data_IF_632782044640
#
_entry.id   IF_632782044640
#
_cell.length_a   1.000
_cell.length_b   1.000
_cell.length_c   1.000
_cell.angle_alpha   90.00
_cell.angle_beta   90.00
_cell.angle_gamma   90.00
#
_symmetry.space_group_name_H-M   'P 1'
#
loop_
_entity.id
_entity.type
_entity.pdbx_description
1 polymer ?
#
# COMPACT_ATOMS: atom_id res chain seq x y z
N UNK A 1 -0.49 -17.96 -16.13
CA UNK A 1 0.88 -17.53 -16.72
C UNK A 1 2.38 -18.11 -16.57
N UNK A 2 2.22 -18.67 -14.91
CA UNK A 2 3.66 -19.33 -14.73
C UNK A 2 3.32 -20.96 -15.33
N UNK A 3 2.08 -21.80 -15.21
CA UNK A 3 2.66 -23.16 -16.12
C UNK A 3 2.10 -22.62 -17.51
N UNK A 4 1.58 -21.36 -18.01
CA UNK A 4 1.31 -21.32 -19.21
C UNK A 4 1.50 -19.66 -19.95
N UNK A 5 3.63 -19.60 -19.59
CA UNK A 5 3.39 -18.28 -20.44
C UNK A 5 3.07 -17.95 -21.80
N UNK A 6 2.64 -18.33 -22.50
CA UNK A 6 2.02 -18.35 -23.81
C UNK A 6 0.72 -17.58 -23.91
N UNK A 7 0.11 -17.56 -22.89
CA UNK A 7 -1.49 -16.91 -22.71
C UNK A 7 -0.53 -15.17 -23.25
N UNK A 8 0.32 -15.02 -22.80
CA UNK A 8 1.18 -13.72 -22.83
C UNK A 8 2.64 -13.91 -23.51
N UNK A 9 2.83 -14.43 -24.09
CA UNK A 9 4.49 -14.78 -25.03
C UNK A 9 4.10 -15.18 -26.83
N UNK A 10 3.11 -16.20 -26.86
CA UNK A 10 2.66 -16.37 -27.88
C UNK A 10 2.81 -15.12 -28.78
N UNK A 11 2.82 -15.10 -30.36
CA UNK A 11 2.20 -14.46 -31.23
C UNK A 11 1.10 -14.27 -31.62
N UNK A 12 0.08 -15.53 -31.29
CA UNK A 12 -1.18 -15.61 -31.24
C UNK A 12 -1.77 -15.12 -29.63
N UNK A 13 -1.13 -14.43 -28.79
CA UNK A 13 -1.63 -14.35 -27.70
C UNK A 13 -2.89 -13.48 -27.74
N UNK A 14 -4.20 -13.41 -27.32
CA UNK A 14 -5.17 -13.08 -27.61
C UNK A 14 -5.37 -12.57 -25.76
N UNK A 15 -6.24 -10.77 -25.50
CA UNK A 15 -6.47 -10.36 -24.89
C UNK A 15 -7.59 -11.78 -23.94
N UNK A 16 -8.49 -11.73 -24.55
CA UNK A 16 -9.76 -12.80 -24.00
C UNK A 16 -8.86 -14.17 -23.25
N UNK A 17 -8.07 -14.47 -23.59
CA UNK A 17 -7.34 -15.45 -22.72
C UNK A 17 -6.16 -15.14 -21.53
N UNK A 18 -5.53 -13.84 -21.91
CA UNK A 18 -4.34 -13.54 -21.19
C UNK A 18 -4.26 -12.33 -20.74
N UNK A 19 -5.97 -11.32 -20.80
CA UNK A 19 -6.38 -10.50 -19.56
C UNK A 19 -6.97 -11.46 -18.49
N UNK A 20 -6.63 -10.37 -17.38
CA UNK A 20 -7.58 -11.29 -15.99
C UNK A 20 -9.24 -11.15 -16.09
N UNK A 21 -9.63 -9.87 -17.15
CA UNK A 21 -11.15 -9.76 -16.82
C UNK A 21 -11.83 -10.28 -18.47
N UNK A 22 -11.00 -10.30 -19.41
CA UNK A 22 -11.12 -10.95 -20.60
C UNK A 22 -11.42 -10.06 -21.45
N UNK A 23 -10.84 -8.38 -20.92
CA UNK A 23 -11.33 -7.19 -21.73
C UNK A 23 -9.80 -6.99 -22.68
N UNK A 24 -9.80 -6.04 -23.56
CA UNK A 24 -9.04 -5.59 -24.41
C UNK A 24 -8.03 -4.89 -23.68
N UNK A 25 -6.51 -5.44 -23.70
CA UNK A 25 -5.19 -5.09 -23.47
C UNK A 25 -5.24 -3.24 -23.04
N UNK A 26 -5.27 -3.29 -21.46
CA UNK A 26 -5.14 -1.81 -20.98
C UNK A 26 -4.06 -0.54 -22.21
N UNK A 27 -3.17 -1.13 -22.06
CA UNK A 27 -2.11 -0.67 -23.49
C UNK A 27 -1.63 -1.70 -24.42
N UNK A 28 -2.75 -1.51 -25.32
CA UNK A 28 -2.09 -2.62 -26.54
C UNK A 28 -0.68 -2.01 -27.56
N UNK A 29 -0.43 -0.65 -26.81
CA UNK A 29 1.01 -0.18 -27.77
C UNK A 29 2.06 -0.75 -27.06
N UNK A 30 1.67 -0.94 -25.74
CA UNK A 30 3.33 -1.64 -25.02
C UNK A 30 3.50 -3.11 -25.07
N UNK A 31 1.80 -3.76 -25.28
CA UNK A 31 2.22 -4.99 -24.98
C UNK A 31 2.16 -5.68 -26.79
N UNK A 32 2.17 -4.77 -28.03
CA UNK A 32 2.72 -5.49 -29.10
C UNK A 32 3.86 -4.78 -28.90
N UNK A 33 4.59 -4.05 -28.81
CA UNK A 33 5.79 -3.14 -28.55
C UNK A 33 6.51 -4.63 -27.93
N UNK A 34 6.48 -4.55 -26.76
CA UNK A 34 6.93 -5.58 -26.40
C UNK A 34 6.95 -7.29 -27.34
N UNK A 35 5.72 -8.08 -27.55
CA UNK A 35 5.57 -8.72 -28.61
C UNK A 35 6.89 -9.00 -30.26
N UNK A 36 7.35 -7.07 -30.45
CA UNK A 36 7.94 -7.20 -31.41
C UNK A 36 9.25 -7.34 -31.02
N UNK A 37 9.62 -7.02 -29.52
CA UNK A 37 10.82 -7.54 -29.19
C UNK A 37 11.33 -8.89 -28.72
N UNK A 38 9.98 -9.93 -28.55
CA UNK A 38 10.27 -11.14 -27.62
C UNK A 38 11.03 -12.25 -28.79
N UNK A 39 11.36 -12.18 -29.91
CA UNK A 39 12.24 -12.57 -30.93
C UNK A 39 13.91 -12.26 -30.48
N UNK A 40 14.13 -10.77 -29.82
CA UNK A 40 15.31 -10.12 -29.28
C UNK A 40 15.66 -10.53 -28.25
N UNK A 41 15.07 -10.94 -27.63
CA UNK A 41 14.91 -11.51 -25.95
C UNK A 41 14.38 -12.65 -25.48
N UNK A 42 15.69 -13.20 -25.65
CA UNK A 42 16.06 -14.90 -25.52
C UNK A 42 15.96 -15.34 -23.80
N UNK A 43 15.44 -14.61 -22.81
CA UNK A 43 15.73 -14.84 -21.50
C UNK A 43 14.20 -14.44 -20.91
N UNK A 44 13.40 -13.52 -22.01
CA UNK A 44 11.92 -13.22 -21.68
C UNK A 44 10.93 -13.81 -20.74
N UNK A 45 11.14 -14.49 -21.57
CA UNK A 45 10.01 -16.04 -20.95
C UNK A 45 10.66 -16.28 -19.53
N UNK A 46 11.92 -16.88 -19.33
CA UNK A 46 12.54 -17.34 -17.98
C UNK A 46 11.98 -16.21 -16.84
N UNK A 47 12.48 -14.35 -17.18
CA UNK A 47 12.25 -13.23 -16.48
C UNK A 47 10.92 -13.26 -16.17
N UNK A 48 9.75 -13.80 -16.95
CA UNK A 48 8.67 -13.62 -16.89
C UNK A 48 7.92 -14.61 -15.77
N UNK A 49 8.67 -15.63 -16.07
CA UNK A 49 8.30 -16.87 -15.15
C UNK A 49 8.52 -16.35 -13.54
N UNK A 50 9.54 -16.27 -13.73
CA UNK A 50 10.35 -15.53 -11.89
C UNK A 50 9.64 -14.44 -11.23
N UNK A 51 9.37 -13.56 -12.34
CA UNK A 51 8.28 -12.14 -11.74
C UNK A 51 6.66 -13.08 -11.21
N UNK A 52 6.65 -13.47 -12.00
CA UNK A 52 5.25 -14.37 -11.52
C UNK A 52 5.12 -15.17 -10.14
N UNK A 53 6.18 -15.73 -10.40
CA UNK A 53 6.77 -16.42 -9.06
C UNK A 53 6.58 -15.89 -7.79
N UNK A 54 7.70 -15.15 -8.10
CA UNK A 54 7.83 -13.97 -6.86
C UNK A 54 6.77 -13.45 -6.22
N UNK A 55 5.79 -12.52 -7.36
CA UNK A 55 4.54 -12.08 -7.59
C UNK A 55 3.27 -12.84 -6.74
N UNK A 56 3.23 -14.20 -7.31
CA UNK A 56 1.93 -15.13 -6.90
C UNK A 56 1.78 -14.98 -4.99
N UNK A 57 2.74 -15.35 -4.36
CA UNK A 57 2.38 -15.01 -2.83
C UNK A 57 1.81 -13.95 -2.19
N UNK A 58 2.29 -12.83 -2.66
CA UNK A 58 1.76 -11.49 -2.55
C UNK A 58 0.41 -11.12 -3.19
N UNK A 59 0.03 -11.56 -4.54
CA UNK A 59 -1.05 -11.47 -4.73
C UNK A 59 -2.08 -12.30 -4.15
N UNK A 60 -1.60 -13.56 -3.85
CA UNK A 60 -2.97 -13.89 -2.58
C UNK A 60 -2.88 -14.07 -1.37
N UNK A 61 -2.24 -12.93 -0.86
CA UNK A 61 -2.16 -12.44 0.53
C UNK A 61 -2.91 -11.02 0.17
N UNK A 62 -3.28 -10.62 -0.93
CA UNK A 62 -3.74 -8.58 -1.44
C UNK A 62 -4.96 -9.34 -1.67
N UNK A 63 -5.15 -10.61 -2.46
CA UNK A 63 -6.77 -11.00 -2.77
C UNK A 63 -7.55 -11.48 -2.00
N UNK A 64 -7.23 -12.05 -1.04
CA UNK A 64 -7.44 -12.96 0.22
C UNK A 64 -8.53 -11.85 1.18
N UNK A 65 -7.86 -10.32 0.93
CA UNK A 65 -8.48 -8.95 1.83
C UNK A 65 -9.64 -8.57 1.26
N UNK A 66 -9.95 -9.12 -0.11
CA UNK A 66 -11.39 -8.62 -0.90
C UNK A 66 -12.16 -9.76 -0.86
N UNK A 67 -12.19 -10.79 -0.50
CA UNK A 67 -13.43 -11.80 -0.50
C UNK A 67 -14.57 -11.04 0.81
N UNK A 68 -15.49 -11.96 -0.09
CA UNK A 68 -16.86 -11.41 0.86
C UNK A 68 -16.71 -11.52 2.03
N UNK A 69 -16.35 -12.04 2.63
CA UNK A 69 -16.15 -12.40 4.40
C UNK A 69 -14.61 -11.71 4.50
N UNK A 70 -13.58 -10.83 3.86
CA UNK A 70 -12.87 -10.66 3.61
C UNK A 70 -12.70 -9.35 4.82
N UNK A 71 -11.59 -9.14 5.16
CA UNK A 71 -11.66 -7.72 6.27
C UNK A 71 -12.32 -6.12 5.69
N UNK A 72 -11.77 -5.91 4.55
CA UNK A 72 -12.23 -4.51 3.92
C UNK A 72 -14.02 -4.86 3.93
N UNK A 73 -14.62 -6.35 3.61
CA UNK A 73 -15.55 -6.31 3.39
C UNK A 73 -16.20 -5.74 4.76
N UNK A 74 -15.73 -6.67 5.95
CA UNK A 74 -16.58 -6.74 7.30
C UNK A 74 -16.31 -5.11 7.79
N UNK A 75 -15.72 -4.44 7.22
CA UNK A 75 -15.11 -3.46 8.10
C UNK A 75 -16.64 -2.58 7.91
N UNK A 76 -16.65 -1.83 8.84
CA UNK A 76 -17.34 -0.86 9.43
C UNK A 76 -17.58 0.10 8.76
N UNK A 77 -18.67 0.95 8.79
CA UNK A 77 -18.61 2.49 8.08
C UNK A 77 -18.14 3.23 8.82
N UNK A 78 -17.57 3.15 10.53
CA UNK A 78 -16.84 3.97 10.72
C UNK A 78 -15.59 3.71 10.82
N UNK A 79 -15.21 2.27 10.72
CA UNK A 79 -13.56 1.77 10.51
C UNK A 79 -13.26 2.91 8.98
N UNK A 80 -14.02 2.29 8.48
CA UNK A 80 -14.01 3.19 7.00
C UNK A 80 -13.33 4.27 6.75
N UNK A 81 -14.31 5.11 7.55
CA UNK A 81 -14.11 6.59 7.48
C UNK A 81 -12.21 6.84 8.60
N UNK A 82 -11.89 5.98 9.31
CA UNK A 82 -10.80 5.86 9.93
C UNK A 82 -9.92 5.63 9.14
N UNK A 83 -9.64 4.79 8.10
CA UNK A 83 -9.27 4.35 7.07
C UNK A 83 -9.18 5.21 5.87
N UNK A 84 -9.69 6.22 5.62
CA UNK A 84 -9.51 6.97 4.71
C UNK A 84 -7.90 6.79 4.40
N UNK A 85 -7.37 6.44 3.07
CA UNK A 85 -6.36 6.98 2.06
C UNK A 85 -6.45 7.93 1.50
N UNK A 86 -5.38 8.35 0.67
CA UNK A 86 -5.62 9.27 -0.44
C UNK A 86 -5.56 8.43 -1.54
N UNK A 87 -6.79 8.57 -2.72
CA UNK A 87 -7.32 8.03 -3.96
C UNK A 87 -5.86 7.55 -4.95
N UNK A 88 -5.16 8.61 -4.45
CA UNK A 88 -3.43 7.86 -5.83
C UNK A 88 -2.80 7.34 -4.41
N UNK A 89 -2.06 6.41 -5.11
CA UNK A 89 -1.23 5.64 -4.05
C UNK A 89 0.16 6.36 -3.78
N UNK A 90 0.98 6.89 -4.84
CA UNK A 90 1.78 7.54 -4.37
C UNK A 90 2.16 8.27 -2.57
N UNK A 91 0.93 9.00 -2.49
CA UNK A 91 1.08 9.32 -0.66
C UNK A 91 1.11 8.34 0.14
N UNK A 92 0.43 7.39 -0.18
CA UNK A 92 -0.02 6.31 0.58
C UNK A 92 1.55 5.33 1.04
N UNK A 93 2.00 5.01 -0.27
CA UNK A 93 3.58 4.60 -0.61
C UNK A 93 4.62 5.31 0.00
N UNK A 94 4.38 6.85 -0.12
CA UNK A 94 5.39 7.56 0.97
C UNK A 94 5.57 7.69 2.02
N UNK A 95 4.49 7.81 2.68
CA UNK A 95 4.35 7.43 4.01
C UNK A 95 4.35 5.92 4.69
N UNK A 96 4.22 4.69 3.87
CA UNK A 96 4.68 3.56 3.95
C UNK A 96 6.15 3.55 4.10
N UNK A 97 7.09 4.04 3.37
CA UNK A 97 8.94 4.27 2.86
C UNK A 97 9.16 4.96 4.37
N UNK A 98 8.31 6.08 4.57
CA UNK A 98 9.19 7.11 5.53
C UNK A 98 8.41 6.07 7.48
N UNK A 99 7.45 5.62 7.06
CA UNK A 99 7.12 4.37 8.31
C UNK A 99 8.41 3.61 8.44
N UNK A 100 8.81 3.01 7.22
CA UNK A 100 9.57 1.95 7.00
C UNK A 100 10.98 2.17 7.54
N UNK A 101 11.46 3.64 7.17
CA UNK A 101 13.01 4.33 7.88
C UNK A 101 12.92 4.52 9.34
N UNK A 102 11.50 5.14 10.09
CA UNK A 102 11.55 5.35 11.01
C UNK A 102 11.25 3.99 11.80
N UNK A 103 10.68 3.27 11.67
CA UNK A 103 10.78 1.94 12.37
C UNK A 103 12.51 0.92 12.18
N UNK A 104 13.46 1.72 11.28
CA UNK A 104 14.78 1.02 11.44
C UNK A 104 15.75 1.90 12.16
N UNK A 105 15.22 2.96 12.53
CA UNK A 105 15.96 4.16 13.09
C UNK A 105 15.74 3.88 14.50
N UNK A 106 14.03 3.78 14.94
CA UNK A 106 13.68 3.48 16.37
C UNK A 106 12.72 2.04 16.37
N UNK A 107 14.05 1.02 16.43
CA UNK A 107 13.05 -0.08 16.40
C UNK A 107 11.97 -0.18 17.44
N UNK A 108 12.42 0.43 18.98
CA UNK A 108 11.33 -0.04 19.82
C UNK A 108 10.19 1.29 19.90
N UNK A 109 10.16 2.30 18.95
CA UNK A 109 8.98 2.68 18.78
C UNK A 109 7.66 2.36 18.57
N UNK A 110 6.89 2.63 19.59
CA UNK A 110 5.47 2.02 19.39
C UNK A 110 4.35 3.06 17.95
N UNK A 111 3.87 1.67 17.66
CA UNK A 111 2.76 2.48 16.25
C UNK A 111 1.90 3.65 16.53
N UNK A 112 1.61 3.80 17.99
CA UNK A 112 0.85 4.93 18.64
C UNK A 112 1.99 6.11 18.29
N UNK A 113 2.96 5.98 18.97
CA UNK A 113 4.04 6.82 19.09
C UNK A 113 4.07 7.73 17.75
N UNK A 114 4.32 7.08 16.70
CA UNK A 114 5.13 6.95 15.24
C UNK A 114 3.67 7.54 15.22
N UNK A 115 2.08 6.96 15.04
CA UNK A 115 1.13 7.85 14.34
C UNK A 115 1.21 9.47 15.08
N UNK A 116 1.31 9.35 16.13
CA UNK A 116 1.26 10.70 17.07
C UNK A 116 2.05 11.80 16.54
N UNK A 117 3.11 11.06 16.18
CA UNK A 117 4.35 12.00 15.34
C UNK A 117 4.31 12.75 14.16
N UNK A 118 3.99 11.98 13.52
CA UNK A 118 2.88 12.14 12.17
C UNK A 118 2.30 12.76 11.96
N UNK A 119 0.99 12.76 12.85
CA UNK A 119 -0.30 13.58 12.79
C UNK A 119 0.35 14.60 13.75
N UNK A 120 1.16 14.68 14.66
CA UNK A 120 1.53 16.16 14.88
C UNK A 120 2.22 16.91 14.03
N UNK A 121 3.29 16.74 13.57
CA UNK A 121 3.56 17.17 11.86
C UNK A 121 2.34 17.73 10.66
N UNK A 122 2.03 16.63 10.07
CA UNK A 122 0.68 16.83 9.00
C UNK A 122 -0.31 18.15 9.49
N UNK A 123 -0.81 17.70 10.61
CA UNK A 123 -2.06 18.65 11.16
C UNK A 123 -1.05 20.07 11.30
N UNK A 124 0.10 20.25 11.88
CA UNK A 124 0.43 21.59 12.35
C UNK A 124 0.20 21.45 13.93
N UNK A 125 0.12 20.88 14.64
CA UNK A 125 -0.56 20.56 16.03
C UNK A 125 0.48 21.22 16.50
N UNK A 126 1.31 22.00 16.38
CA UNK A 126 2.56 22.82 16.96
C UNK A 126 1.74 24.14 17.07
N UNK A 127 1.54 24.42 15.77
CA UNK A 127 0.81 25.79 15.30
C UNK A 127 -0.44 25.52 16.29
N UNK A 128 -1.31 24.95 16.46
CA UNK A 128 -2.70 24.72 16.61
C UNK A 128 -2.28 25.00 18.72
N UNK A 129 -0.94 24.44 19.13
CA UNK A 129 -1.06 24.44 20.52
C UNK A 129 -0.77 26.00 20.56
N UNK A 130 0.28 26.59 20.04
CA UNK A 130 0.75 27.57 20.19
C UNK A 130 -0.16 28.69 20.08
N UNK A 131 -1.29 28.57 19.27
CA UNK A 131 -2.22 30.07 18.92
C UNK A 131 -3.59 29.74 19.68
N UNK A 132 -3.42 28.21 20.06
CA UNK A 132 -4.98 28.18 21.02
C UNK A 132 -4.70 28.07 22.28
N UNK A 133 -4.04 27.17 22.72
CA UNK A 133 -3.78 26.57 24.22
C UNK A 133 -3.61 27.52 25.16
N UNK A 134 -3.67 27.40 26.18
CA UNK A 134 -3.32 28.52 27.24
C UNK A 134 -2.29 27.55 28.22
N UNK A 135 -1.19 28.27 29.03
CA UNK A 135 -0.48 27.56 29.97
C UNK A 135 -1.30 26.56 31.22
N UNK A 136 -2.74 26.51 31.29
CA UNK A 136 -3.22 26.08 31.66
C UNK A 136 -3.68 24.89 31.08
N UNK A 137 -4.20 25.09 30.25
CA UNK A 137 -4.58 23.54 29.20
C UNK A 137 -3.38 22.66 28.85
N UNK A 138 -2.58 23.18 28.68
CA UNK A 138 -1.40 22.65 28.51
C UNK A 138 -0.77 21.79 29.86
N UNK A 139 -0.89 22.36 30.76
CA UNK A 139 -0.82 21.62 32.46
C UNK A 139 -1.96 20.50 32.08
N UNK A 140 -2.63 20.79 32.11
CA UNK A 140 -3.88 19.76 32.12
C UNK A 140 -3.90 18.60 31.16
N UNK A 141 -3.72 18.34 29.87
CA UNK A 141 -2.85 18.33 28.90
C UNK A 141 -1.58 17.25 29.27
N UNK A 142 -0.92 17.88 29.93
CA UNK A 142 0.65 17.09 30.21
C UNK A 142 0.08 15.85 31.72
N UNK A 143 -0.76 16.67 32.38
CA UNK A 143 -1.47 15.16 33.33
C UNK A 143 -1.67 14.16 33.17
N UNK A 144 -2.73 14.86 31.83
CA UNK A 144 -3.56 13.61 30.96
C UNK A 144 -2.62 12.67 30.26
N UNK A 145 -1.42 13.20 29.77
CA UNK A 145 -0.58 12.26 29.32
C UNK A 145 0.38 11.44 30.23
N UNK A 146 0.25 11.84 31.46
CA UNK A 146 1.15 11.42 32.22
C UNK A 146 0.54 10.01 33.03
N UNK A 147 -0.86 10.38 32.86
CA UNK A 147 -2.17 9.29 33.89
C UNK A 147 -2.33 8.37 32.39
N UNK A 148 -1.85 8.26 31.73
CA UNK A 148 -2.49 7.55 30.74
C UNK A 148 -0.94 6.50 30.78
N UNK A 149 -0.03 7.23 30.60
CA UNK A 149 1.71 6.36 30.57
C UNK A 149 2.07 5.78 31.40
N UNK A 150 1.53 6.04 32.69
CA UNK A 150 1.46 5.26 34.25
C UNK A 150 0.13 4.36 34.29
N UNK A 151 -0.55 4.58 33.24
CA UNK A 151 -1.56 3.10 33.74
C UNK A 151 -1.63 1.90 32.29
N UNK A 152 -0.23 2.02 31.63
CA UNK A 152 0.31 0.81 31.02
C UNK A 152 0.96 -0.37 31.93
#
# INVERSE_FOLDING_TARGET
IIADPKLLLSPEALYKTGSMDGEVWEHPDAFYAVHALVPRLPHLRGAMIVFFEGAVDKWLSFTTKFTVDGVIASASGEEWRWAYMAPTNDVNEGGLGEKQIQTRHAPNMTLESHNAHTMYRKNNTAGFIHKTLSPADLKYLRRKAWEIDSSG
#
